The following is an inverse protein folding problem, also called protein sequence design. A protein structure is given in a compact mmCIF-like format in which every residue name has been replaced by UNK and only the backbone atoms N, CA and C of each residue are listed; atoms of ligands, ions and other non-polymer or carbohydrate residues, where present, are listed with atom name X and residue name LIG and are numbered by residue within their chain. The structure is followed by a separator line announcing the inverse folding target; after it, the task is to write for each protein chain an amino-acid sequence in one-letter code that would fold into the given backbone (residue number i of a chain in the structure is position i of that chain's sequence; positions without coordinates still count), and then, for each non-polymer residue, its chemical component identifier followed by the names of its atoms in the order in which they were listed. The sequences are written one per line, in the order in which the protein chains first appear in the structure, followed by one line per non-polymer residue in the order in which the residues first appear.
data_IF_323081724176
#
_entry.id   IF_323081724176
#
_cell.length_a   1.000
_cell.length_b   1.000
_cell.length_c   1.000
_cell.angle_alpha   90.00
_cell.angle_beta   90.00
_cell.angle_gamma   90.00
#
_symmetry.space_group_name_H-M   'P 1'
#
loop_
_entity.id
_entity.type
_entity.pdbx_description
1 polymer ?
#
# COMPACT_ATOMS: atom_id res chain seq x y z
N UNK A 1 26.10 -6.43 -62.35
CA UNK A 1 26.59 -5.01 -62.13
C UNK A 1 26.50 -5.05 -60.62
N UNK A 2 27.94 -5.28 -59.53
CA UNK A 2 28.09 -5.39 -58.39
C UNK A 2 28.07 -3.87 -57.93
N UNK A 3 27.20 -3.71 -56.89
CA UNK A 3 27.21 -2.38 -55.90
C UNK A 3 27.85 -3.29 -54.80
N UNK A 4 29.32 -2.69 -54.59
CA UNK A 4 30.11 -2.74 -53.63
C UNK A 4 29.32 -2.29 -51.81
N UNK A 5 28.90 -3.20 -50.95
CA UNK A 5 28.49 -2.51 -49.49
C UNK A 5 30.24 -1.51 -48.67
N UNK A 6 30.15 -0.31 -48.05
CA UNK A 6 31.02 0.44 -47.55
C UNK A 6 30.71 0.47 -46.28
N UNK A 7 31.73 -0.17 -45.67
CA UNK A 7 31.64 -0.07 -44.15
C UNK A 7 32.33 1.33 -43.45
N UNK A 8 31.53 1.69 -42.17
CA UNK A 8 31.58 2.78 -41.39
C UNK A 8 32.97 2.54 -40.88
N UNK A 9 33.54 4.09 -40.84
CA UNK A 9 35.01 4.52 -40.73
C UNK A 9 34.87 4.04 -38.60
N UNK A 10 35.68 4.03 -37.95
CA UNK A 10 36.19 3.92 -36.62
C UNK A 10 35.48 5.11 -35.98
N UNK A 11 35.48 5.22 -34.69
CA UNK A 11 35.31 6.63 -33.98
C UNK A 11 37.32 7.08 -33.51
N UNK A 12 37.54 8.18 -34.09
CA UNK A 12 38.77 8.90 -33.84
C UNK A 12 38.71 9.55 -32.34
N UNK A 13 39.72 9.09 -31.58
CA UNK A 13 40.00 9.60 -30.37
C UNK A 13 40.37 11.04 -30.26
N UNK A 14 39.80 11.66 -29.57
CA UNK A 14 40.87 13.23 -29.25
C UNK A 14 40.33 14.04 -27.84
N UNK A 15 41.58 13.51 -26.91
CA UNK A 15 41.27 14.31 -25.53
C UNK A 15 41.74 15.63 -25.33
N UNK A 16 40.73 16.19 -24.77
CA UNK A 16 41.74 17.37 -24.35
C UNK A 16 40.49 18.31 -23.11
N UNK A 17 40.40 18.36 -21.57
CA UNK A 17 39.95 19.73 -21.28
C UNK A 17 39.22 19.21 -20.12
N UNK A 18 39.79 18.97 -19.02
CA UNK A 18 39.62 19.67 -17.65
C UNK A 18 38.62 20.91 -17.29
N UNK A 19 37.51 20.92 -16.20
CA UNK A 19 36.71 21.74 -15.94
C UNK A 19 35.09 21.18 -15.55
N UNK A 20 34.98 20.92 -13.70
CA UNK A 20 33.95 21.14 -13.45
C UNK A 20 32.95 20.22 -13.42
N UNK A 21 33.41 19.23 -12.31
CA UNK A 21 32.03 18.66 -11.42
C UNK A 21 30.90 19.43 -10.99
N UNK A 22 30.04 19.53 -11.38
CA UNK A 22 28.43 19.95 -10.87
C UNK A 22 28.71 18.91 -9.51
N UNK A 23 28.55 19.69 -8.82
CA UNK A 23 27.83 19.36 -7.24
C UNK A 23 26.92 18.73 -7.24
N UNK A 24 26.87 17.52 -6.67
CA UNK A 24 25.76 16.15 -6.33
C UNK A 24 25.02 16.83 -5.54
N UNK A 25 24.12 16.89 -5.56
CA UNK A 25 23.23 17.48 -4.90
C UNK A 25 22.45 15.79 -4.60
N UNK A 26 23.14 15.46 -3.49
CA UNK A 26 22.88 14.19 -2.52
C UNK A 26 21.13 14.21 -1.96
N UNK A 27 20.66 13.35 -2.58
CA UNK A 27 19.23 13.28 -2.41
C UNK A 27 19.48 12.23 -1.46
N UNK A 28 19.16 12.50 -0.05
CA UNK A 28 19.60 11.60 1.25
C UNK A 28 18.58 10.33 1.17
N UNK A 29 19.43 9.47 1.27
CA UNK A 29 18.55 8.10 1.40
C UNK A 29 17.90 8.20 2.44
N UNK A 30 16.60 7.19 2.02
CA UNK A 30 15.69 7.47 3.08
C UNK A 30 16.16 6.96 4.35
N UNK A 31 16.00 7.63 5.54
CA UNK A 31 16.13 7.49 6.60
C UNK A 31 16.02 6.00 6.52
N UNK A 32 16.98 4.83 7.45
CA UNK A 32 16.36 3.32 7.32
C UNK A 32 15.15 3.37 8.55
N UNK A 33 15.13 2.43 8.51
CA UNK A 33 14.07 1.71 9.32
C UNK A 33 14.32 1.87 10.59
N UNK A 34 13.99 2.34 11.90
CA UNK A 34 14.49 2.12 13.31
C UNK A 34 14.54 0.96 13.53
N UNK A 35 15.98 0.90 14.09
CA UNK A 35 16.54 -0.30 14.80
C UNK A 35 15.33 -0.57 15.97
N UNK A 36 15.10 -1.50 16.15
CA UNK A 36 14.65 -1.97 17.67
C UNK A 36 15.25 -1.98 18.59
N UNK A 37 15.06 -0.44 19.10
CA UNK A 37 16.01 -0.51 20.23
C UNK A 37 15.90 -2.09 21.39
N UNK A 38 16.43 -2.05 22.15
CA UNK A 38 16.07 -3.01 23.25
C UNK A 38 15.62 -2.46 24.09
N UNK A 39 14.19 -1.95 24.79
CA UNK A 39 13.54 -1.90 25.44
C UNK A 39 13.08 -3.01 26.65
N UNK A 40 13.33 -2.83 27.62
CA UNK A 40 13.04 -3.98 28.24
C UNK A 40 11.26 -4.08 28.09
N UNK A 41 10.87 -5.52 28.25
CA UNK A 41 9.18 -5.83 27.61
C UNK A 41 8.41 -5.36 29.02
N UNK A 42 7.85 -4.16 28.32
CA UNK A 42 6.09 -4.05 28.94
C UNK A 42 5.29 -4.92 27.39
N UNK A 43 4.78 -6.25 27.99
CA UNK A 43 3.86 -6.03 27.09
C UNK A 43 2.87 -5.26 26.73
N UNK A 44 2.92 -4.83 25.54
CA UNK A 44 2.20 -3.60 24.78
C UNK A 44 0.55 -4.05 25.43
N UNK A 45 0.08 -3.74 26.52
CA UNK A 45 -1.23 -3.76 26.35
C UNK A 45 -2.07 -3.69 25.28
N UNK A 46 -2.72 -5.22 24.76
CA UNK A 46 -3.82 -4.82 23.63
C UNK A 46 -5.03 -3.66 23.79
N UNK A 47 -4.89 -2.48 22.73
CA UNK A 47 -5.45 -1.81 22.55
C UNK A 47 -6.95 -2.12 22.06
N UNK A 48 -8.00 -2.05 23.42
CA UNK A 48 -9.17 -2.46 22.71
C UNK A 48 -9.92 -1.96 21.54
N UNK A 49 -11.55 -2.00 21.65
CA UNK A 49 -12.18 -1.02 20.79
C UNK A 49 -13.19 -0.56 21.33
N UNK A 50 -13.26 -0.40 22.44
CA UNK A 50 -14.58 0.42 23.01
C UNK A 50 -14.80 1.21 22.59
N UNK A 51 -13.40 2.02 22.67
CA UNK A 51 -13.64 3.71 22.16
C UNK A 51 -13.64 3.90 20.66
N UNK A 52 -13.29 2.95 19.59
CA UNK A 52 -13.58 2.99 18.18
C UNK A 52 -14.95 3.62 17.68
N UNK A 53 -14.37 4.50 17.30
CA UNK A 53 -15.52 5.20 16.35
C UNK A 53 -15.66 5.32 14.66
N UNK A 54 -14.66 5.19 14.72
CA UNK A 54 -13.85 5.88 12.83
C UNK A 54 -13.08 4.13 12.74
N UNK A 55 -13.25 2.98 11.95
CA UNK A 55 -12.70 1.68 10.91
C UNK A 55 -12.35 2.28 9.71
N UNK A 56 -11.16 2.51 9.90
CA UNK A 56 -10.08 2.67 8.53
C UNK A 56 -9.77 1.66 7.94
N UNK A 57 -10.14 1.37 6.74
CA UNK A 57 -9.53 0.10 5.86
C UNK A 57 -8.43 0.67 4.84
N UNK A 58 -7.27 -0.45 4.67
CA UNK A 58 -6.51 -0.54 3.19
C UNK A 58 -7.70 -1.06 2.71
N UNK A 59 -7.05 -1.71 1.09
CA UNK A 59 -8.00 -2.25 -0.30
C UNK A 59 -7.43 -3.18 -0.08
N UNK A 60 -6.33 -3.52 -1.21
CA UNK A 60 -5.21 -4.34 -1.37
C UNK A 60 -4.71 -5.54 -0.48
N UNK A 61 -5.40 -6.76 -0.64
CA UNK A 61 -4.87 -7.95 0.15
C UNK A 61 -5.60 -7.23 1.77
N UNK A 62 -6.50 -6.00 2.10
CA UNK A 62 -6.90 -6.43 3.04
C UNK A 62 -8.72 -6.80 3.07
N UNK A 63 -9.15 -6.38 2.22
CA UNK A 63 -10.65 -5.86 2.52
C UNK A 63 -10.67 -7.39 1.32
N UNK A 64 -10.25 -7.98 0.42
CA UNK A 64 -9.94 -9.21 0.31
C UNK A 64 -8.78 -10.20 0.15
N UNK A 65 -8.92 -11.48 0.29
CA UNK A 65 -7.96 -12.30 0.85
C UNK A 65 -7.00 -12.14 -0.18
N UNK A 66 -5.86 -12.03 -0.12
CA UNK A 66 -4.40 -12.39 -0.82
C UNK A 66 -4.40 -13.43 -2.11
N UNK A 67 -5.51 -14.42 -1.29
CA UNK A 67 -5.39 -16.18 -2.26
C UNK A 67 -5.96 -15.93 -3.58
N UNK A 68 -7.23 -14.87 -3.26
CA UNK A 68 -7.63 -14.55 -4.86
C UNK A 68 -6.84 -13.64 -5.84
N UNK A 69 -5.75 -13.31 -5.60
CA UNK A 69 -4.47 -13.27 -6.65
C UNK A 69 -4.77 -11.95 -7.44
N UNK A 70 -5.76 -11.04 -7.24
CA UNK A 70 -5.90 -10.33 -7.75
C UNK A 70 -4.73 -8.93 -7.87
N UNK A 71 -4.46 -9.12 -6.79
CA UNK A 71 -3.18 -7.88 -7.02
C UNK A 71 -1.74 -8.77 -7.67
N UNK A 72 -1.66 -9.34 -8.17
CA UNK A 72 -0.77 -10.14 -8.74
C UNK A 72 -0.96 -9.26 -10.44
N UNK A 73 -2.08 -9.19 -10.63
CA UNK A 73 -2.62 -8.61 -11.64
C UNK A 73 -1.87 -7.58 -11.83
N UNK A 74 -2.05 -6.15 -10.85
CA UNK A 74 -1.68 -5.09 -10.63
C UNK A 74 0.06 -4.66 -10.82
N UNK A 75 0.22 -5.76 -10.24
CA UNK A 75 2.00 -6.05 -9.85
C UNK A 75 2.54 -6.29 -11.36
N UNK A 76 1.95 -7.59 -11.87
CA UNK A 76 2.43 -7.93 -13.55
C UNK A 76 1.98 -6.42 -14.07
N UNK A 77 0.68 -5.79 -14.49
CA UNK A 77 0.28 -4.31 -15.23
C UNK A 77 1.86 -3.41 -14.85
N UNK A 78 1.78 -3.26 -13.63
CA UNK A 78 2.96 -1.97 -13.33
C UNK A 78 4.19 -2.75 -14.34
N UNK A 79 4.53 -3.72 -14.14
CA UNK A 79 5.93 -4.19 -15.45
C UNK A 79 5.72 -3.82 -16.55
N UNK A 80 4.51 -4.26 -17.15
CA UNK A 80 4.24 -4.02 -18.46
C UNK A 80 4.03 -2.62 -19.08
N UNK A 81 2.93 -1.66 -17.90
CA UNK A 81 3.47 -0.25 -18.17
C UNK A 81 4.98 0.27 -18.06
N UNK A 82 5.65 -0.02 -17.42
CA UNK A 82 7.44 0.23 -17.05
C UNK A 82 7.97 -0.18 -18.53
N UNK A 83 7.41 -1.09 -19.08
CA UNK A 83 8.08 -2.28 -20.19
C UNK A 83 7.98 -0.81 -21.16
N UNK A 84 6.62 -0.46 -21.65
CA UNK A 84 6.41 0.37 -22.53
C UNK A 84 6.66 1.89 -22.77
N UNK A 85 6.95 2.25 -21.43
CA UNK A 85 7.16 3.86 -20.72
C UNK A 85 8.38 3.73 -20.93
N UNK A 86 9.39 2.67 -20.44
CA UNK A 86 10.58 3.12 -21.15
C UNK A 86 11.18 2.49 -22.21
N UNK A 87 10.56 1.49 -23.44
CA UNK A 87 11.14 1.16 -24.52
C UNK A 87 11.77 -0.06 -23.95
N UNK A 88 11.70 -0.80 -22.99
CA UNK A 88 12.52 -1.42 -22.23
C UNK A 88 12.19 -3.23 -21.94
N UNK A 89 13.26 -4.27 -22.20
CA UNK A 89 12.39 -5.46 -21.98
C UNK A 89 11.96 -5.64 -20.49
N UNK A 90 10.78 -6.29 -20.52
CA UNK A 90 9.75 -6.81 -19.36
C UNK A 90 10.86 -7.06 -18.40
N UNK A 91 11.86 -8.06 -18.51
CA UNK A 91 12.19 -8.25 -17.31
C UNK A 91 13.57 -7.17 -16.91
N UNK A 92 13.66 -6.32 -17.55
CA UNK A 92 13.90 -4.89 -16.68
C UNK A 92 13.32 -4.24 -16.16
N UNK A 93 12.26 -4.28 -16.48
CA UNK A 93 11.06 -3.14 -16.11
C UNK A 93 10.36 -3.79 -14.82
N UNK A 94 10.52 -5.21 -14.73
CA UNK A 94 10.46 -5.88 -13.46
C UNK A 94 11.12 -5.31 -12.40
N UNK A 95 12.73 -5.40 -12.72
CA UNK A 95 13.97 -4.91 -12.10
C UNK A 95 13.82 -3.56 -11.50
N UNK A 96 13.11 -2.81 -12.46
CA UNK A 96 12.82 -0.95 -12.15
C UNK A 96 11.96 -1.26 -11.13
N UNK A 97 10.63 -1.81 -11.07
CA UNK A 97 9.25 -1.72 -10.25
C UNK A 97 10.05 -2.04 -9.09
N UNK A 98 10.53 -3.10 -8.92
CA UNK A 98 11.05 -3.73 -7.14
C UNK A 98 12.15 -2.26 -6.95
N UNK A 99 12.96 -1.72 -7.53
CA UNK A 99 13.77 -1.08 -7.12
C UNK A 99 13.09 0.45 -6.59
N UNK A 100 12.30 0.44 -7.71
CA UNK A 100 11.36 1.98 -7.40
C UNK A 100 10.46 1.78 -6.14
N UNK A 101 9.99 0.54 -6.20
CA UNK A 101 9.03 0.59 -4.59
C UNK A 101 10.15 0.59 -3.23
N UNK A 102 11.32 -0.25 -3.41
CA UNK A 102 12.20 -0.24 -2.66
C UNK A 102 13.09 1.23 -1.89
N UNK A 103 13.11 2.36 -2.87
CA UNK A 103 13.56 2.94 -3.13
C UNK A 103 12.86 4.36 -2.65
N UNK A 104 11.32 4.60 -2.83
CA UNK A 104 10.95 5.29 -2.84
C UNK A 104 9.46 5.19 -2.13
N UNK A 105 8.93 3.79 -1.76
CA UNK A 105 8.34 3.27 -1.10
C UNK A 105 6.65 2.78 -1.78
N UNK A 106 6.84 3.35 -3.38
CA UNK A 106 6.30 2.67 -4.34
C UNK A 106 6.66 2.79 -5.61
N UNK A 107 6.12 2.31 -6.39
CA UNK A 107 6.56 1.97 -7.93
C UNK A 107 6.10 3.54 -8.45
N UNK A 108 5.08 3.36 -8.20
CA UNK A 108 4.35 5.44 -8.91
C UNK A 108 5.52 6.10 -8.20
N UNK A 109 5.87 6.50 -7.20
CA UNK A 109 6.72 7.75 -6.23
C UNK A 109 7.99 7.27 -7.29
N UNK A 110 8.22 6.51 -7.67
CA UNK A 110 9.74 6.54 -8.56
C UNK A 110 9.75 6.84 -9.81
N UNK A 111 8.54 6.32 -10.82
CA UNK A 111 8.52 6.86 -11.92
C UNK A 111 7.85 8.26 -12.17
N UNK A 112 7.26 9.04 -10.91
CA UNK A 112 6.87 10.25 -10.94
C UNK A 112 7.98 10.83 -10.66
N UNK A 113 8.84 10.57 -9.98
CA UNK A 113 9.99 11.74 -9.46
C UNK A 113 11.49 10.90 -10.12
N UNK A 114 11.32 9.94 -10.42
CA UNK A 114 13.03 9.79 -11.82
C UNK A 114 12.50 10.30 -12.92
N UNK A 115 11.40 10.15 -13.64
CA UNK A 115 11.23 10.27 -14.92
C UNK A 115 10.19 11.31 -15.28
N UNK A 116 9.07 11.70 -14.13
CA UNK A 116 8.30 13.23 -14.45
C UNK A 116 7.35 12.75 -15.40
N UNK A 117 7.18 11.34 -14.96
CA UNK A 117 5.70 10.62 -15.35
C UNK A 117 4.10 10.98 -15.07
N UNK A 118 3.08 11.30 -15.75
CA UNK A 118 1.89 11.74 -15.14
C UNK A 118 1.41 10.42 -14.80
N UNK A 119 1.03 10.42 -13.00
CA UNK A 119 0.34 9.04 -12.97
C UNK A 119 -0.62 8.46 -13.47
N UNK A 120 -1.58 9.78 -14.04
CA UNK A 120 -2.87 9.11 -14.45
C UNK A 120 -2.83 8.14 -15.30
N UNK A 121 -2.15 8.17 -16.28
CA UNK A 121 -2.36 6.75 -17.27
C UNK A 121 -1.76 5.48 -16.61
N UNK A 122 -0.94 6.13 -15.74
CA UNK A 122 0.09 4.32 -15.06
C UNK A 122 -1.22 3.73 -13.91
N UNK A 123 -2.07 4.80 -13.13
CA UNK A 123 -3.01 4.16 -12.29
C UNK A 123 -4.27 3.98 -13.17
N UNK A 124 -4.81 4.22 -14.65
CA UNK A 124 -5.39 3.82 -15.25
C UNK A 124 -4.77 2.67 -15.71
N UNK A 125 -3.95 2.64 -16.43
CA UNK A 125 -3.68 1.44 -16.90
C UNK A 125 -3.49 -0.19 -15.99
N UNK A 126 -2.79 0.29 -14.60
CA UNK A 126 -2.95 -1.03 -13.72
C UNK A 126 -3.69 -1.31 -13.01
N UNK A 127 -4.48 -0.58 -13.01
CA UNK A 127 -6.10 -0.95 -12.49
C UNK A 127 -7.44 -1.60 -13.53
N UNK A 128 -7.16 -1.66 -14.34
CA UNK A 128 -7.46 -1.79 -15.76
C UNK A 128 -7.37 -4.14 -15.40
N UNK A 129 -7.91 -4.69 -14.76
CA UNK A 129 -7.89 -6.07 -14.43
C UNK A 129 -9.30 -6.37 -14.27
N UNK A 130 -8.92 -7.86 -14.42
CA UNK A 130 -9.83 -8.67 -14.63
C UNK A 130 -10.22 -8.92 -12.82
N UNK A 131 -12.03 -8.91 -12.71
CA UNK A 131 -12.30 -8.79 -10.90
C UNK A 131 -13.11 -10.02 -11.05
N UNK A 132 -13.29 -10.83 -11.89
CA UNK A 132 -13.79 -11.96 -12.04
C UNK A 132 -13.25 -13.00 -10.71
N UNK A 133 -12.08 -12.86 -10.45
CA UNK A 133 -11.36 -13.69 -9.30
C UNK A 133 -12.17 -13.10 -8.20
N UNK A 134 -12.56 -12.40 -7.92
CA UNK A 134 -13.31 -11.45 -6.58
C UNK A 134 -14.72 -12.10 -6.53
N UNK A 135 -14.78 -12.86 -5.46
CA UNK A 135 -16.03 -13.32 -4.98
C UNK A 135 -16.60 -12.05 -3.90
N UNK A 136 -18.12 -12.14 -4.39
CA UNK A 136 -18.64 -11.57 -3.04
C UNK A 136 -18.41 -12.22 -1.66
N UNK A 137 -18.54 -10.83 -0.99
CA UNK A 137 -18.03 -11.45 0.72
C UNK A 137 -19.19 -10.95 1.66
N UNK A 138 -20.44 -12.00 1.55
CA UNK A 138 -21.63 -11.47 2.75
C UNK A 138 -21.19 -11.74 3.93
N UNK A 139 -20.26 -12.44 4.38
CA UNK A 139 -20.15 -11.88 5.79
C UNK A 139 -18.97 -10.97 6.31
N UNK A 140 -18.11 -10.55 5.39
CA UNK A 140 -17.48 -9.37 5.82
C UNK A 140 -18.48 -7.90 5.62
N UNK A 141 -19.36 -8.45 4.56
CA UNK A 141 -20.81 -7.03 4.56
C UNK A 141 -20.96 -7.18 5.65
N UNK A 142 -21.53 -8.32 6.38
CA UNK A 142 -22.80 -8.04 7.84
C UNK A 142 -21.36 -7.71 8.49
N UNK A 143 -20.02 -7.69 8.63
CA UNK A 143 -19.37 -8.00 10.25
C UNK A 143 -19.06 -6.20 9.96
N UNK A 144 -18.90 -5.46 9.00
CA UNK A 144 -18.47 -4.44 8.80
C UNK A 144 -19.74 -3.46 9.07
N UNK A 145 -21.03 -3.61 8.48
CA UNK A 145 -22.39 -3.07 8.74
C UNK A 145 -22.80 -3.38 10.03
N UNK A 146 -22.30 -4.08 10.95
CA UNK A 146 -22.27 -3.91 12.40
C UNK A 146 -21.07 -3.29 13.39
N UNK A 147 -20.32 -2.97 12.89
CA UNK A 147 -19.64 -2.23 13.00
C UNK A 147 -20.11 -0.37 13.90
N UNK A 148 -19.96 -0.25 14.94
CA UNK A 148 -20.41 1.23 15.42
C UNK A 148 -19.66 2.40 14.67
N UNK A 149 -20.25 3.44 14.82
CA UNK A 149 -19.91 4.39 13.52
C UNK A 149 -19.32 4.41 12.08
N UNK A 150 -18.60 5.14 11.89
CA UNK A 150 -18.20 5.37 10.52
C UNK A 150 -17.02 4.30 9.93
N UNK A 151 -17.45 4.57 9.05
CA UNK A 151 -16.03 3.37 7.83
C UNK A 151 -15.66 4.15 6.90
N UNK A 152 -14.35 3.82 6.80
CA UNK A 152 -13.32 4.55 5.59
C UNK A 152 -12.48 3.69 4.63
N UNK A 153 -12.10 3.59 3.48
CA UNK A 153 -11.46 3.19 2.92
C UNK A 153 -10.02 4.19 2.66
N UNK A 154 -8.78 3.93 2.88
CA UNK A 154 -7.77 4.39 2.70
C UNK A 154 -6.67 3.79 2.18
N UNK A 155 -6.30 3.65 1.01
CA UNK A 155 -5.79 3.01 -0.15
C UNK A 155 -4.26 3.96 -0.85
N UNK A 156 -3.52 2.92 -1.01
CA UNK A 156 -2.36 3.74 -2.56
C UNK A 156 -3.04 3.56 -3.58
N UNK A 157 -3.89 2.82 -3.92
CA UNK A 157 -4.50 2.56 -5.34
C UNK A 157 -5.58 4.12 -5.78
N UNK A 158 -6.22 3.54 -6.80
CA UNK A 158 -6.80 4.73 -7.32
C UNK A 158 -8.12 4.82 -6.76
N UNK A 159 -9.00 5.84 -6.69
CA UNK A 159 -10.27 5.86 -5.94
C UNK A 159 -11.05 4.91 -6.82
N UNK A 160 -11.08 4.75 -8.66
CA UNK A 160 -11.63 4.03 -9.53
C UNK A 160 -11.58 2.47 -9.03
N UNK A 161 -10.12 1.92 -8.71
CA UNK A 161 -9.61 0.49 -8.51
C UNK A 161 -10.34 0.28 -7.08
N UNK A 162 -10.42 1.05 -6.18
CA UNK A 162 -11.24 1.03 -4.82
C UNK A 162 -12.76 1.13 -4.80
N UNK A 163 -13.33 0.89 -5.65
CA UNK A 163 -14.71 1.67 -6.09
C UNK A 163 -15.34 0.00 -6.77
N UNK A 164 -14.45 -0.47 -7.40
CA UNK A 164 -14.45 -1.51 -8.53
C UNK A 164 -14.37 -2.58 -7.72
N UNK A 165 -13.67 -2.61 -6.95
CA UNK A 165 -13.39 -3.89 -6.31
C UNK A 165 -14.30 -3.59 -5.01
N UNK A 166 -14.47 -2.72 -3.81
CA UNK A 166 -15.45 -2.75 -3.25
C UNK A 166 -16.56 -3.33 -3.37
N UNK A 167 -17.15 -2.41 -4.71
CA UNK A 167 -18.30 -3.12 -5.40
C UNK A 167 -18.21 -4.49 -5.71
N UNK A 168 -17.44 -4.92 -6.09
CA UNK A 168 -17.50 -6.46 -6.54
C UNK A 168 -17.52 -7.17 -5.31
N UNK A 169 -17.00 -6.77 -4.14
CA UNK A 169 -17.18 -7.75 -2.70
C UNK A 169 -18.65 -7.29 -2.48
N UNK A 170 -19.00 -6.44 -2.65
CA UNK A 170 -20.63 -6.48 -2.17
C UNK A 170 -20.48 -5.62 -0.96
N UNK A 171 -19.35 -4.52 -0.25
CA UNK A 171 -19.20 -3.78 0.54
C UNK A 171 -19.18 -2.67 0.56
N UNK A 172 -19.00 -1.80 -0.81
CA UNK A 172 -18.69 -0.44 -1.07
C UNK A 172 -19.77 0.38 -0.57
N UNK A 173 -21.01 0.19 -0.13
CA UNK A 173 -22.37 0.85 0.11
C UNK A 173 -22.09 1.17 1.38
N UNK A 174 -21.39 0.38 2.39
CA UNK A 174 -20.91 0.58 3.90
C UNK A 174 -19.90 1.71 4.42
N UNK A 175 -19.01 2.31 3.32
CA UNK A 175 -18.04 3.07 3.41
C UNK A 175 -18.42 4.62 3.02
N UNK A 176 -18.34 5.46 4.05
CA UNK A 176 -18.44 6.86 3.75
C UNK A 176 -17.96 7.51 2.54
N UNK A 177 -16.33 7.46 3.00
CA UNK A 177 -15.66 7.61 2.00
C UNK A 177 -14.62 6.73 1.57
N UNK A 178 -13.50 7.45 0.31
CA UNK A 178 -12.46 6.82 -0.27
C UNK A 178 -11.43 7.83 -0.10
N UNK A 179 -10.17 8.02 0.54
CA UNK A 179 -9.27 8.15 0.54
C UNK A 179 -8.01 7.44 -0.06
N UNK A 180 -7.71 7.93 -1.32
CA UNK A 180 -7.19 7.57 -2.46
C UNK A 180 -5.35 8.07 -2.59
N UNK A 181 -4.58 7.73 -3.56
CA UNK A 181 -3.24 8.05 -4.07
C UNK A 181 -3.63 9.48 -4.61
N UNK A 182 -4.51 9.53 -4.98
CA UNK A 182 -4.52 11.34 -5.68
C UNK A 182 -5.14 12.07 -4.34
N UNK A 183 -6.16 11.73 -3.47
CA UNK A 183 -6.61 12.36 -1.94
C UNK A 183 -5.29 12.91 -1.12
N UNK A 184 -3.91 11.74 -1.42
CA UNK A 184 -2.77 12.33 -0.82
C UNK A 184 -1.79 13.10 -1.33
N UNK A 185 -2.37 13.75 -3.17
CA UNK A 185 -1.77 14.10 -3.54
C UNK A 185 -0.34 12.99 -4.09
N UNK A 186 -0.47 11.92 -4.21
CA UNK A 186 0.41 10.73 -4.61
C UNK A 186 1.96 10.81 -3.61
N UNK A 187 1.04 11.16 -2.18
CA UNK A 187 2.43 10.75 -1.09
C UNK A 187 1.52 9.26 -0.81
N UNK A 188 2.45 8.30 -0.94
CA UNK A 188 1.70 6.97 -0.36
C UNK A 188 2.10 6.77 1.27
N UNK A 189 1.33 6.04 1.74
CA UNK A 189 1.70 5.26 2.28
C UNK A 189 2.92 4.20 2.90
N UNK A 190 3.69 4.44 3.89
CA UNK A 190 3.82 4.55 5.23
C UNK A 190 3.88 6.62 5.71
N UNK A 191 3.76 7.20 4.84
CA UNK A 191 4.47 8.70 5.06
C UNK A 191 3.17 9.26 5.75
N UNK A 192 3.56 9.90 7.14
CA UNK A 192 3.13 10.61 7.92
C UNK A 192 1.95 11.68 7.93
N UNK A 193 2.78 12.66 6.80
CA UNK A 193 1.60 13.59 6.23
C UNK A 193 0.55 13.15 5.60
N UNK A 194 0.19 12.62 4.47
CA UNK A 194 -1.00 11.93 4.11
C UNK A 194 -2.01 11.33 5.16
N UNK A 195 -1.72 10.70 6.47
CA UNK A 195 -2.20 9.69 7.41
C UNK A 195 -2.99 11.39 8.16
N UNK A 196 -2.06 12.39 8.52
CA UNK A 196 -2.46 13.76 9.10
C UNK A 196 -3.81 14.19 8.30
N UNK A 197 -3.42 14.25 6.81
CA UNK A 197 -3.99 15.11 6.01
C UNK A 197 -5.83 13.85 5.96
N UNK A 198 -5.67 13.00 5.55
CA UNK A 198 -6.51 11.70 5.73
C UNK A 198 -7.65 12.46 7.26
N UNK A 199 -6.89 12.50 8.48
CA UNK A 199 -7.24 12.34 9.68
C UNK A 199 -8.34 14.07 10.04
N UNK A 200 -7.38 14.85 8.95
CA UNK A 200 -8.30 16.42 9.24
C UNK A 200 -9.29 16.69 8.37
N UNK A 201 -9.46 15.71 7.04
CA UNK A 201 -10.20 15.72 5.60
C UNK A 201 -11.57 15.73 6.41
N UNK A 202 -11.38 14.12 7.36
CA UNK A 202 -12.32 13.26 7.78
C UNK A 202 -13.08 14.14 8.72
N UNK A 203 -12.07 14.32 9.82
CA UNK A 203 -12.59 14.92 11.22
C UNK A 203 -12.64 13.48 11.86
N UNK A 204 -11.34 12.74 12.02
CA UNK A 204 -11.29 11.47 12.32
C UNK A 204 -10.32 11.86 13.84
N UNK A 205 -11.12 11.34 15.01
CA UNK A 205 -10.26 11.56 16.07
C UNK A 205 -9.18 9.97 16.07
N UNK A 206 -7.69 10.17 15.99
CA UNK A 206 -6.88 9.18 15.99
C UNK A 206 -6.94 7.97 17.49
N UNK A 207 -7.50 8.53 18.22
CA UNK A 207 -7.48 7.59 19.47
C UNK A 207 -8.59 7.17 19.42
N UNK A 208 -9.63 7.48 18.70
CA UNK A 208 -11.09 6.45 18.34
C UNK A 208 -11.01 6.13 17.27
N UNK A 209 -9.77 6.06 16.17
CA UNK A 209 -9.76 4.87 15.26
C UNK A 209 -9.01 4.12 15.44
N UNK A 210 -9.13 2.68 14.68
CA UNK A 210 -8.61 1.55 14.32
C UNK A 210 -8.18 1.47 12.84
N UNK A 211 -6.91 1.17 12.08
CA UNK A 211 -6.55 0.65 10.76
C UNK A 211 -6.41 -0.41 10.80
N UNK A 212 -6.98 -1.35 9.71
CA UNK A 212 -7.09 -2.55 9.00
C UNK A 212 -5.66 -2.41 7.80
N UNK A 213 -4.76 -3.24 7.92
CA UNK A 213 -3.72 -2.99 6.59
C UNK A 213 -2.91 -4.57 6.46
N UNK A 214 -2.62 -5.34 5.61
CA UNK A 214 -1.70 -5.81 5.65
C UNK A 214 -0.14 -5.69 5.43
N UNK A 215 0.24 -4.42 5.47
CA UNK A 215 2.11 -4.23 5.43
C UNK A 215 1.92 -3.67 6.48
N UNK A 216 2.87 -4.39 7.42
CA UNK A 216 3.00 -3.70 9.29
C UNK A 216 3.64 -2.43 9.04
N UNK A 217 4.98 -1.93 8.13
CA UNK A 217 4.91 -0.99 7.62
C UNK A 217 3.98 -0.04 7.53
N UNK A 218 2.96 0.02 6.69
CA UNK A 218 2.22 1.09 6.91
C UNK A 218 1.04 1.52 8.20
N UNK A 219 0.97 0.15 8.85
CA UNK A 219 0.69 0.70 10.07
C UNK A 219 1.28 1.59 11.52
N UNK A 220 2.68 1.37 11.13
CA UNK A 220 3.91 2.46 12.27
C UNK A 220 3.15 3.86 12.28
N UNK A 221 2.34 4.09 10.82
CA UNK A 221 2.55 6.09 10.92
C UNK A 221 1.06 6.00 11.59
N UNK A 222 0.11 5.07 11.22
CA UNK A 222 -1.13 5.05 12.16
C UNK A 222 -1.09 5.00 13.67
N UNK A 223 -0.21 4.06 14.31
CA UNK A 223 0.14 3.68 15.57
C UNK A 223 0.55 5.14 16.07
N UNK A 224 1.74 6.03 15.82
CA UNK A 224 2.39 6.63 16.24
C UNK A 224 1.38 8.05 16.02
N UNK A 225 0.34 8.06 15.35
CA UNK A 225 -0.89 8.91 15.29
C UNK A 225 -1.50 8.80 16.40
N UNK A 226 -1.49 7.72 17.46
CA UNK A 226 -2.41 7.11 17.81
C UNK A 226 -3.65 6.12 17.60
N UNK A 227 -4.35 5.38 16.72
CA UNK A 227 -4.84 5.08 16.52
C UNK A 227 -4.75 3.34 16.77
N UNK A 228 -5.59 2.58 16.85
CA UNK A 228 -5.73 0.66 17.02
C UNK A 228 -5.25 0.38 15.70
N UNK A 229 -4.45 -0.81 15.52
CA UNK A 229 -3.64 -0.74 14.57
C UNK A 229 -3.95 -2.42 14.42
N UNK A 230 -4.59 -2.84 13.39
CA UNK A 230 -4.53 -4.46 13.14
C UNK A 230 -3.81 -5.12 11.49
N UNK A 231 -3.48 -5.58 11.71
CA UNK A 231 -2.43 -6.73 10.54
C UNK A 231 -3.27 -7.76 10.16
N UNK A 232 -3.66 -7.36 9.01
CA UNK A 232 -4.52 -8.80 8.36
C UNK A 232 -3.79 -9.06 7.39
N UNK A 233 -3.25 -10.65 7.60
CA UNK A 233 -1.84 -11.32 7.02
C UNK A 233 -2.22 -12.50 6.11
N UNK A 234 -1.75 -13.22 5.79
CA UNK A 234 -2.09 -14.32 5.22
C UNK A 234 -1.11 -15.32 4.80
N UNK A 235 -0.94 -16.66 5.23
CA UNK A 235 0.17 -17.41 5.15
C UNK A 235 0.22 -18.08 3.37
N UNK A 236 -0.88 -17.84 2.95
CA UNK A 236 -0.87 -18.07 1.25
C UNK A 236 -0.14 -17.24 0.40
N UNK A 237 0.10 -15.67 0.71
CA UNK A 237 0.68 -14.77 -0.16
C UNK A 237 2.67 -14.90 0.42
N UNK A 238 2.51 -15.05 -1.00
CA UNK A 238 4.47 -15.10 -0.75
C UNK A 238 5.47 -14.08 -1.52
N UNK A 239 4.65 -12.55 -0.28
CA UNK A 239 4.99 -10.90 -0.98
C UNK A 239 6.13 -11.47 0.59
N UNK A 240 7.59 -10.82 0.20
CA UNK A 240 8.36 -10.72 1.07
C UNK A 240 8.13 -10.50 2.59
N UNK A 241 7.57 -9.70 2.90
CA UNK A 241 7.13 -9.27 4.17
C UNK A 241 6.12 -9.86 4.79
N UNK A 242 5.90 -10.95 4.30
CA UNK A 242 4.61 -11.81 4.43
C UNK A 242 5.37 -12.91 5.35
N UNK A 243 6.58 -13.72 4.45
CA UNK A 243 7.91 -13.90 5.04
C UNK A 243 8.61 -13.18 5.91
N UNK A 244 8.42 -12.52 6.56
CA UNK A 244 9.24 -11.55 7.63
C UNK A 244 8.33 -11.90 8.62
N UNK A 245 6.59 -11.57 8.44
CA UNK A 245 6.28 -11.71 9.67
C UNK A 245 5.88 -12.88 10.21
N UNK A 246 6.00 -14.70 9.56
CA UNK A 246 5.69 -15.86 10.05
C UNK A 246 7.15 -16.20 10.89
N UNK A 247 7.74 -15.16 10.85
CA UNK A 247 9.48 -15.20 11.30
C UNK A 247 9.50 -14.74 12.76
N UNK A 248 7.95 -13.61 13.14
CA UNK A 248 7.84 -13.36 14.71
C UNK A 248 7.66 -13.68 15.88
N UNK A 249 8.38 -14.02 16.57
CA UNK A 249 8.18 -14.30 18.12
C UNK A 249 7.02 -13.39 18.68
N UNK A 250 6.79 -12.44 18.36
CA UNK A 250 6.35 -11.24 18.87
C UNK A 250 5.93 -10.30 17.61
N UNK A 251 4.41 -10.24 18.22
CA UNK A 251 4.32 -8.51 16.60
C UNK A 251 5.46 -7.18 17.21
N UNK A 252 5.69 -6.76 16.49
CA UNK A 252 6.21 -4.97 16.84
C UNK A 252 5.25 -4.28 17.53
N UNK A 253 5.72 -3.41 17.97
CA UNK A 253 4.90 -2.42 19.06
C UNK A 253 3.93 -1.69 17.97
N UNK A 254 3.35 -1.54 17.15
CA UNK A 254 3.13 -0.73 16.04
C UNK A 254 1.95 -1.69 15.48
N UNK A 255 1.62 -3.09 15.92
CA UNK A 255 0.85 -4.18 15.93
C UNK A 255 0.05 -4.55 17.23
N UNK A 256 -0.51 -3.83 17.24
CA UNK A 256 -1.70 -4.43 18.90
C UNK A 256 -2.09 -5.72 18.02
N UNK A 257 -3.07 -5.73 17.05
CA UNK A 257 -3.98 -7.06 17.01
C UNK A 257 -3.51 -7.68 15.50
N UNK A 258 -3.70 -9.19 15.08
CA UNK A 258 -2.91 -9.88 14.05
C UNK A 258 -4.56 -10.53 13.54
N UNK A 259 -4.87 -10.83 12.18
CA UNK A 259 -5.54 -12.08 11.88
C UNK A 259 -5.83 -12.15 10.39
N UNK A 260 -5.68 -13.72 10.33
CA UNK A 260 -5.69 -14.23 8.82
C UNK A 260 -7.27 -13.73 7.85
N UNK A 261 -8.10 -13.77 8.68
CA UNK A 261 -9.74 -13.73 8.68
C UNK A 261 -10.66 -12.49 9.56
N UNK A 262 -10.71 -11.24 8.21
CA UNK A 262 -10.63 -9.97 8.39
C UNK A 262 -12.30 -9.72 9.04
N UNK A 263 -13.31 -10.92 8.26
CA UNK A 263 -14.68 -11.42 8.64
C UNK A 263 -14.97 -11.75 10.45
N UNK A 264 -14.14 -12.75 10.91
CA UNK A 264 -14.27 -13.52 11.97
C UNK A 264 -13.71 -12.43 13.05
N UNK A 265 -12.57 -11.22 12.22
CA UNK A 265 -11.70 -10.71 13.62
C UNK A 265 -13.28 -9.64 13.95
N UNK A 266 -14.00 -8.98 12.77
CA UNK A 266 -15.01 -8.50 13.21
C UNK A 266 -16.10 -8.47 13.50
N UNK A 267 -16.51 -9.56 13.40
CA UNK A 267 -17.81 -10.53 14.25
C UNK A 267 -18.42 -10.08 15.21
N UNK A 268 -17.75 -10.26 16.18
CA UNK A 268 -17.85 -10.10 17.46
C UNK A 268 -17.63 -8.40 18.34
N UNK A 269 -16.58 -7.39 17.41
CA UNK A 269 -16.75 -6.23 17.94
C UNK A 269 -18.09 -5.47 17.38
N UNK A 270 -19.26 -6.23 16.54
CA UNK A 270 -20.24 -5.18 16.14
C UNK A 270 -21.09 -5.82 17.21
N UNK A 271 -21.09 -6.29 17.84
CA UNK A 271 -21.78 -7.27 19.11
C UNK A 271 -21.59 -6.51 20.48
N UNK A 272 -20.71 -5.80 20.78
CA UNK A 272 -20.29 -5.56 22.59
C UNK A 272 -21.52 -4.17 22.61
N UNK A 273 -21.13 -3.33 21.60
CA UNK A 273 -22.51 -2.50 22.00
C UNK A 273 -23.63 -2.87 22.17
N UNK A 274 -24.07 -3.84 21.62
CA UNK A 274 -25.58 -4.16 22.13
C UNK A 274 -25.78 -4.82 23.41
N UNK A 275 -24.81 -4.90 24.17
CA UNK A 275 -24.70 -6.08 25.47
C UNK A 275 -25.11 -4.55 26.55
N UNK A 276 -24.32 -3.16 26.40
CA UNK A 276 -24.48 -2.01 27.08
C UNK A 276 -25.87 -1.77 27.26
N UNK A 277 -26.62 -1.75 26.17
CA UNK A 277 -27.90 -1.17 25.87
C UNK A 277 -28.89 -1.93 26.52
N UNK A 278 -29.11 -2.78 26.68
CA UNK A 278 -29.81 -4.02 27.43
C UNK A 278 -29.95 -4.08 28.88
#
# INVERSE_FOLDING_TARGET
MDLKRGDPPPPGGEGLGVGGTPASNALGSPPPLPSPTRGEGKTAARRGFEATRAWVFDLDNTLYPAECNLFAQVDHRMGEFIARFLGVPYAYARHLQKSYYRQFGTTLSGLMLVHKMDPKPFLDYVHDIDLSVVDAHPDLAAAIEKLPGRKLIYTNGSRRHAERVAGKLGVLHLFEDIFDIVASEYVPKPQAGPYKKFLALHGVDPEKAAMFEDMPHNLAAAHALGMTTVLVHSSYYDHPVQLEIRKWTEPPEHVHHMTEDLAKFLGPLGQAERAEKT
#
